data_IF_915667336898
#
_entry.id   IF_915667336898
#
_cell.length_a   1.000
_cell.length_b   1.000
_cell.length_c   1.000
_cell.angle_alpha   90.00
_cell.angle_beta   90.00
_cell.angle_gamma   90.00
#
_symmetry.space_group_name_H-M   'P 1'
#
loop_
_entity.id
_entity.type
_entity.pdbx_description
1 polymer ?
#
# COMPACT_ATOMS: atom_id res chain seq x y z
N UNK A 1 -1.37 23.49 -18.87
CA UNK A 1 -2.31 23.82 -17.84
C UNK A 1 -2.92 24.79 -17.15
N UNK A 2 -3.88 26.23 -16.99
CA UNK A 2 -3.83 27.09 -15.62
C UNK A 2 -5.06 25.95 -15.12
N UNK A 3 -4.18 25.06 -13.82
CA UNK A 3 -5.00 25.00 -12.69
C UNK A 3 -4.84 26.03 -11.67
N UNK A 4 -6.37 26.18 -11.50
CA UNK A 4 -7.03 26.78 -10.70
C UNK A 4 -5.75 26.58 -9.33
N UNK A 5 -5.03 27.93 -8.69
CA UNK A 5 -4.18 28.29 -7.96
C UNK A 5 -2.57 26.89 -7.93
N UNK A 6 -2.86 25.64 -7.90
CA UNK A 6 -1.33 24.88 -7.49
C UNK A 6 -1.29 24.46 -9.15
N UNK A 7 0.45 24.29 -8.98
CA UNK A 7 0.65 23.75 -10.55
C UNK A 7 0.60 21.53 -10.55
N UNK A 8 0.57 21.50 -11.54
CA UNK A 8 0.49 20.18 -12.12
C UNK A 8 1.05 19.37 -10.79
N UNK A 9 2.43 19.70 -10.46
CA UNK A 9 3.63 19.04 -9.26
C UNK A 9 3.14 19.03 -8.06
N UNK A 10 2.69 20.13 -7.89
CA UNK A 10 1.57 19.99 -6.27
C UNK A 10 0.38 19.23 -6.47
N UNK A 11 -0.62 19.49 -7.22
CA UNK A 11 -1.77 18.50 -7.15
C UNK A 11 -1.00 17.00 -7.22
N UNK A 12 -0.22 16.50 -7.84
CA UNK A 12 0.70 15.35 -7.55
C UNK A 12 0.64 15.15 -6.31
N UNK A 13 1.83 16.06 -5.64
CA UNK A 13 2.21 15.64 -4.47
C UNK A 13 1.03 15.60 -3.53
N UNK A 14 -0.32 16.28 -3.54
CA UNK A 14 -1.55 16.11 -2.95
C UNK A 14 -2.14 14.28 -3.04
N UNK A 15 -2.21 14.04 -4.06
CA UNK A 15 -2.84 12.82 -4.84
C UNK A 15 -1.30 11.74 -3.65
N UNK A 16 -0.03 12.12 -4.23
CA UNK A 16 0.33 11.26 -3.19
C UNK A 16 0.59 11.35 -1.67
N UNK A 17 0.19 12.15 -1.07
CA UNK A 17 -0.03 12.59 0.79
C UNK A 17 -1.35 12.18 0.86
N UNK A 18 -2.75 12.18 0.05
CA UNK A 18 -3.22 11.58 -0.02
C UNK A 18 -3.66 9.87 0.73
N UNK A 19 -3.29 9.58 -0.53
CA UNK A 19 -2.61 8.24 -0.98
C UNK A 19 -1.92 7.50 0.48
N UNK A 20 -1.22 8.03 1.34
CA UNK A 20 -0.60 8.07 2.30
C UNK A 20 -1.45 8.33 3.95
N UNK A 21 -2.17 8.85 3.61
CA UNK A 21 -3.18 9.50 4.80
C UNK A 21 -3.89 7.98 4.74
N UNK A 22 -4.64 7.24 3.53
CA UNK A 22 -5.26 6.06 3.51
C UNK A 22 -4.69 5.17 3.90
N UNK A 23 -3.72 4.98 3.83
CA UNK A 23 -2.50 3.61 4.35
C UNK A 23 -2.73 3.93 6.08
N UNK A 24 -1.95 5.28 6.48
CA UNK A 24 -2.21 5.75 7.59
C UNK A 24 -3.21 5.18 8.18
N UNK A 25 -4.59 5.44 7.58
CA UNK A 25 -5.99 5.48 8.19
C UNK A 25 -6.40 3.83 8.49
N UNK A 26 -5.85 3.41 7.56
CA UNK A 26 -5.95 1.81 7.17
C UNK A 26 -5.24 1.30 8.51
N UNK A 27 -3.88 1.60 8.57
CA UNK A 27 -3.32 0.99 9.99
C UNK A 27 -3.79 1.49 11.37
N UNK A 28 -4.54 2.46 11.08
CA UNK A 28 -5.28 3.33 12.31
C UNK A 28 -5.89 2.10 13.06
N UNK A 29 -7.19 2.25 11.99
CA UNK A 29 -8.58 1.06 12.48
C UNK A 29 -8.13 -0.48 12.57
N UNK A 30 -6.77 -0.75 12.33
CA UNK A 30 -6.15 -2.10 12.61
C UNK A 30 -5.87 -2.64 13.90
N UNK A 31 -6.83 -3.52 14.34
CA UNK A 31 -7.12 -4.33 15.57
C UNK A 31 -5.64 -4.98 15.69
N UNK A 32 -4.70 -4.31 16.17
CA UNK A 32 -3.21 -4.84 16.19
C UNK A 32 -3.26 -6.15 17.48
N UNK A 33 -3.97 -5.68 18.82
CA UNK A 33 -3.96 -6.97 19.01
C UNK A 33 -4.39 -8.48 18.46
N UNK A 34 -5.79 -8.14 17.84
CA UNK A 34 -6.34 -9.01 17.15
C UNK A 34 -5.37 -9.33 16.45
N UNK A 35 -4.66 -8.53 15.57
CA UNK A 35 -3.13 -9.12 14.23
C UNK A 35 -2.07 -9.98 14.88
N UNK A 36 -1.69 -9.39 16.02
CA UNK A 36 -0.21 -9.77 16.57
C UNK A 36 -0.58 -11.02 17.45
N UNK A 37 -1.28 -10.69 18.04
CA UNK A 37 -1.64 -11.90 19.60
C UNK A 37 -2.49 -12.82 18.66
N UNK A 38 -3.54 -12.89 18.21
CA UNK A 38 -4.38 -14.16 17.75
C UNK A 38 -3.95 -14.44 16.08
N UNK A 39 -3.58 -13.78 15.30
CA UNK A 39 -3.72 -13.85 13.78
C UNK A 39 -4.59 -13.68 12.83
N UNK A 40 -5.53 -12.78 13.76
CA UNK A 40 -7.01 -13.04 12.69
C UNK A 40 -6.93 -12.66 11.77
N UNK A 41 -6.14 -11.14 11.08
CA UNK A 41 -5.68 -10.88 9.90
C UNK A 41 -5.31 -12.27 8.93
N UNK A 42 -3.87 -12.80 9.34
CA UNK A 42 -2.97 -13.79 8.51
C UNK A 42 -4.28 -15.04 8.42
N UNK A 43 -5.01 -15.29 9.27
CA UNK A 43 -5.92 -16.46 9.67
C UNK A 43 -6.89 -16.28 8.39
N UNK A 44 -7.89 -15.06 8.23
CA UNK A 44 -8.13 -14.47 7.68
C UNK A 44 -8.06 -14.69 6.12
N UNK A 45 -6.69 -14.04 5.68
CA UNK A 45 -6.15 -14.40 4.51
C UNK A 45 -6.00 -15.61 4.36
N UNK A 46 -5.46 -16.86 4.79
CA UNK A 46 -5.15 -17.95 4.78
C UNK A 46 -6.91 -18.55 4.39
N UNK A 47 -8.09 -18.30 4.89
CA UNK A 47 -9.05 -18.59 4.65
C UNK A 47 -9.62 -17.96 2.90
N UNK A 48 -9.47 -16.84 2.73
CA UNK A 48 -9.65 -16.52 1.40
C UNK A 48 -8.81 -17.41 0.23
N UNK A 49 -7.36 -17.04 0.71
CA UNK A 49 -6.49 -17.91 -0.28
C UNK A 49 -6.83 -19.14 -0.40
N UNK A 50 -6.79 -20.30 0.40
CA UNK A 50 -7.60 -21.57 0.61
C UNK A 50 -8.69 -22.01 -0.60
N UNK A 51 -9.71 -20.74 -0.67
CA UNK A 51 -10.78 -21.26 -1.51
C UNK A 51 -10.53 -20.37 -3.02
N UNK A 52 -8.70 -19.57 -3.37
CA UNK A 52 -9.13 -19.02 -4.21
C UNK A 52 -8.67 -19.92 -5.69
N UNK A 53 -9.34 -19.26 -6.88
CA UNK A 53 -9.31 -20.13 -8.33
C UNK A 53 -7.57 -20.33 -8.29
N UNK A 54 -6.65 -19.33 -8.42
CA UNK A 54 -5.46 -19.65 -9.27
C UNK A 54 -4.62 -20.04 -7.55
N UNK A 55 -3.90 -21.18 -8.46
CA UNK A 55 -2.81 -22.61 -7.73
C UNK A 55 -1.81 -21.38 -7.64
N UNK A 56 -1.32 -20.66 -7.87
CA UNK A 56 -0.27 -19.38 -7.78
C UNK A 56 -0.49 -18.54 -6.49
N UNK A 57 -1.65 -18.28 -5.95
CA UNK A 57 -1.80 -17.67 -4.86
C UNK A 57 -2.08 -18.25 -3.86
N UNK A 58 -2.67 -19.73 -3.93
CA UNK A 58 -3.15 -20.64 -2.63
C UNK A 58 -1.52 -21.27 -2.73
N UNK A 59 -0.41 -21.43 -3.26
CA UNK A 59 0.54 -22.52 -3.32
C UNK A 59 1.67 -21.03 -2.44
N UNK A 60 1.58 -19.62 -3.14
CA UNK A 60 2.47 -18.62 -2.79
C UNK A 60 2.49 -18.16 -1.04
N UNK A 61 0.92 -18.40 -1.14
CA UNK A 61 0.51 -18.59 0.75
C UNK A 61 1.04 -19.25 1.21
N UNK A 62 1.12 -20.59 1.00
CA UNK A 62 1.72 -21.44 1.94
C UNK A 62 3.19 -21.62 1.76
N UNK A 63 4.06 -21.30 1.08
CA UNK A 63 5.06 -21.21 1.10
C UNK A 63 5.49 -19.98 1.98
N UNK A 64 5.12 -18.77 1.83
CA UNK A 64 5.12 -17.53 1.84
C UNK A 64 4.96 -17.23 3.62
N UNK A 65 3.80 -17.29 3.44
CA UNK A 65 2.57 -16.74 4.84
C UNK A 65 2.73 -17.63 5.82
N UNK A 66 2.09 -18.84 5.43
CA UNK A 66 1.70 -20.08 6.26
C UNK A 66 3.15 -20.58 7.30
N UNK A 67 4.13 -20.35 6.94
CA UNK A 67 5.39 -20.82 7.82
C UNK A 67 5.57 -20.09 8.62
N UNK A 68 4.99 -18.22 8.53
CA UNK A 68 5.54 -17.62 9.59
C UNK A 68 4.79 -16.81 9.96
N UNK A 69 3.51 -17.20 10.14
CA UNK A 69 1.84 -16.05 10.06
C UNK A 69 1.98 -14.86 10.93
N UNK A 70 3.10 -15.16 12.35
CA UNK A 70 3.25 -13.97 13.14
C UNK A 70 4.17 -12.81 12.74
N UNK A 71 4.87 -13.43 11.94
CA UNK A 71 6.12 -12.61 11.51
C UNK A 71 5.69 -11.62 10.25
N UNK A 72 4.73 -12.50 9.59
CA UNK A 72 4.12 -11.70 8.24
C UNK A 72 2.78 -11.15 9.30
N UNK A 73 2.51 -11.20 10.18
CA UNK A 73 1.30 -10.09 10.64
C UNK A 73 1.93 -8.67 10.57
N UNK A 74 3.39 -8.74 11.23
CA UNK A 74 3.67 -7.68 11.89
C UNK A 74 4.83 -7.14 10.40
N UNK A 75 4.96 -7.72 9.61
CA UNK A 75 5.28 -6.99 8.16
C UNK A 75 4.29 -6.41 7.62
N UNK A 76 3.34 -7.11 7.43
CA UNK A 76 1.83 -6.63 6.71
C UNK A 76 1.49 -5.05 7.54
N UNK A 77 1.44 -5.11 8.75
CA UNK A 77 1.20 -4.09 9.62
C UNK A 77 1.81 -2.63 9.76
N UNK A 78 3.42 -3.23 9.85
CA UNK A 78 4.60 -2.42 9.66
C UNK A 78 4.86 -1.78 8.28
N UNK A 79 4.84 -2.42 7.09
CA UNK A 79 4.78 -2.02 5.80
C UNK A 79 3.21 -1.28 5.66
N UNK A 80 2.17 -0.87 5.88
CA UNK A 80 1.13 -0.37 5.70
C UNK A 80 1.46 1.32 6.92
N UNK A 81 2.13 0.94 7.50
CA UNK A 81 2.38 2.28 8.52
C UNK A 81 3.37 2.46 7.94
N UNK A 82 5.24 1.93 6.88
CA UNK A 82 6.03 2.85 6.97
C UNK A 82 5.51 3.29 5.37
N UNK A 83 4.72 2.73 4.56
CA UNK A 83 4.08 3.48 3.30
C UNK A 83 2.67 4.53 3.62
N UNK A 84 2.28 4.46 4.62
CA UNK A 84 1.54 5.96 4.78
C UNK A 84 2.88 7.29 5.47
N UNK A 85 3.85 6.75 6.49
CA UNK A 85 4.07 7.51 6.43
C UNK A 85 5.37 8.11 5.12
N UNK A 86 5.98 7.10 4.67
CA UNK A 86 6.77 7.71 3.52
C UNK A 86 5.88 8.52 2.22
N UNK A 87 4.80 8.22 2.13
CA UNK A 87 4.07 8.97 1.14
C UNK A 87 3.63 10.06 2.18
N UNK A 88 3.25 10.19 3.28
CA UNK A 88 2.80 11.88 4.05
C UNK A 88 4.00 12.23 3.25
N UNK A 89 5.49 12.13 4.27
CA UNK A 89 6.32 12.85 4.29
C UNK A 89 6.94 13.09 3.05
N UNK A 90 6.88 12.18 2.14
CA UNK A 90 7.43 12.42 0.79
C UNK A 90 9.00 11.90 0.86
N UNK A 91 9.45 10.75 1.96
CA UNK A 91 10.74 10.49 2.20
C UNK A 91 10.69 9.15 2.16
N UNK A 92 12.10 8.61 0.46
CA UNK A 92 12.27 7.62 -0.18
C UNK A 92 10.55 6.84 -0.85
N UNK A 93 10.08 8.24 -1.19
CA UNK A 93 8.97 8.32 -2.59
C UNK A 93 8.63 6.76 -3.11
N UNK A 94 9.98 7.01 -4.38
CA UNK A 94 9.98 5.97 -5.33
C UNK A 94 9.88 4.78 -4.31
N UNK A 95 10.19 4.16 -3.74
CA UNK A 95 10.27 2.97 -2.36
C UNK A 95 8.75 3.12 -2.24
N UNK A 96 8.30 4.03 -1.60
CA UNK A 96 7.03 3.90 -0.59
C UNK A 96 6.04 3.61 -2.11
N UNK A 97 6.05 3.98 -3.33
CA UNK A 97 5.32 4.04 -4.07
C UNK A 97 5.45 2.77 -4.96
N UNK A 98 6.12 2.25 -4.93
CA UNK A 98 6.99 0.88 -5.56
C UNK A 98 6.57 -0.19 -4.47
N UNK A 99 6.79 -0.06 -3.36
CA UNK A 99 5.94 -1.15 -2.40
C UNK A 99 4.76 -1.12 -1.69
N UNK A 100 4.01 0.46 -1.93
CA UNK A 100 2.09 0.24 -2.20
C UNK A 100 2.02 0.12 -3.49
N UNK A 101 2.31 0.39 -4.64
CA UNK A 101 1.52 -0.93 -5.64
C UNK A 101 1.75 -2.25 -5.51
N UNK A 102 3.12 -2.86 -5.47
CA UNK A 102 3.22 -4.08 -4.90
C UNK A 102 2.22 -4.43 -3.93
N UNK A 103 1.86 -4.21 -2.61
CA UNK A 103 0.71 -3.97 -2.11
C UNK A 103 -0.64 -3.98 -2.12
N UNK A 104 -0.81 -2.83 -3.03
CA UNK A 104 -1.92 -2.86 -3.55
C UNK A 104 -2.41 -4.32 -4.76
N UNK A 105 -1.77 -4.85 -5.22
CA UNK A 105 -1.35 -5.96 -6.66
C UNK A 105 -1.47 -7.43 -5.62
N UNK A 106 -1.10 -7.06 -4.54
CA UNK A 106 -1.33 -8.55 -4.00
C UNK A 106 -2.72 -8.38 -2.80
N UNK A 107 -2.99 -7.11 -2.66
CA UNK A 107 -4.40 -7.26 -2.11
C UNK A 107 -5.44 -7.21 -3.25
N UNK A 108 -5.48 -6.59 -4.43
CA UNK A 108 -6.33 -6.83 -5.56
C UNK A 108 -6.15 -8.16 -6.44
N UNK A 109 -5.58 -9.23 -6.34
CA UNK A 109 -5.22 -10.60 -6.42
C UNK A 109 -5.51 -11.50 -5.63
N UNK A 110 -5.47 -10.65 -4.26
CA UNK A 110 -6.19 -11.94 -3.31
C UNK A 110 -7.49 -11.92 -2.63
N UNK A 111 -8.25 -10.92 -3.38
CA UNK A 111 -9.58 -10.14 -2.89
C UNK A 111 -10.59 -10.21 -4.25
N UNK A 112 -9.74 -10.82 -5.36
CA UNK A 112 -10.16 -10.74 -6.83
C UNK A 112 -12.17 -11.04 -6.41
N UNK A 113 -12.21 -11.10 -5.75
CA UNK A 113 -14.18 -12.08 -5.75
C UNK A 113 -14.57 -10.49 -4.90
N UNK A 114 -14.27 -9.70 -3.83
CA UNK A 114 -14.80 -8.25 -3.10
C UNK A 114 -14.65 -7.72 -4.20
N UNK A 115 -15.75 -7.07 -4.50
CA UNK A 115 -15.74 -5.79 -5.41
C UNK A 115 -15.49 -4.73 -4.46
N UNK A 116 -16.01 -4.35 -3.27
CA UNK A 116 -15.73 -3.00 -2.65
C UNK A 116 -13.65 -2.98 -2.71
N UNK A 117 -13.33 -4.40 -1.61
CA UNK A 117 -11.80 -4.25 -1.92
C UNK A 117 -10.90 -4.13 -3.16
N UNK A 118 -12.00 -4.42 -4.53
CA UNK A 118 -11.21 -4.72 -5.80
C UNK A 118 -11.31 -3.21 -6.24
N UNK A 119 -12.32 -2.45 -6.26
CA UNK A 119 -12.40 -1.30 -6.33
C UNK A 119 -11.29 -0.26 -5.79
N UNK A 120 -11.20 -0.42 -4.62
CA UNK A 120 -9.73 0.40 -3.65
C UNK A 120 -8.79 -0.13 -4.18
N UNK A 121 -8.29 -1.01 -4.45
CA UNK A 121 -6.85 -1.66 -3.99
C UNK A 121 -6.67 -0.86 -5.87
N UNK A 122 -7.77 -1.24 -6.49
CA UNK A 122 -7.34 -1.09 -7.84
C UNK A 122 -6.91 0.60 -8.14
N UNK A 123 -7.60 1.18 -7.56
CA UNK A 123 -7.85 2.69 -7.49
C UNK A 123 -6.62 3.46 -6.75
N UNK A 124 -5.85 2.69 -5.71
CA UNK A 124 -4.77 2.84 -5.07
C UNK A 124 -3.56 2.63 -5.78
N UNK A 125 -3.64 1.50 -6.35
CA UNK A 125 -3.04 0.81 -7.35
C UNK A 125 -2.47 1.58 -8.59
N UNK A 126 -3.32 2.58 -9.14
CA UNK A 126 -3.84 3.34 -10.16
C UNK A 126 -2.52 4.37 -9.95
N UNK A 127 -3.04 4.69 -8.68
CA UNK A 127 -2.28 6.34 -8.23
C UNK A 127 -1.09 6.36 -7.83
N UNK A 128 -0.42 4.73 -7.30
CA UNK A 128 0.46 4.29 -7.43
C UNK A 128 1.63 4.61 -8.33
N UNK A 129 0.82 3.70 -9.20
CA UNK A 129 1.77 3.82 -10.41
C UNK A 129 1.62 4.80 -11.43
N UNK A 130 0.47 5.64 -11.38
CA UNK A 130 0.79 7.64 -12.02
C UNK A 130 1.91 8.37 -10.91
N UNK A 131 1.84 8.21 -9.74
CA UNK A 131 2.29 9.36 -8.95
C UNK A 131 4.42 8.57 -9.04
N UNK A 132 4.37 7.70 -9.53
CA UNK A 132 5.87 7.08 -9.43
C UNK A 132 6.03 7.49 -11.01
N UNK A 133 5.09 7.04 -11.94
CA UNK A 133 6.00 7.37 -12.97
C UNK A 133 6.02 9.52 -13.43
N UNK A 134 5.20 9.39 -12.79
CA UNK A 134 4.32 11.48 -12.88
C UNK A 134 5.70 12.21 -11.48
N UNK A 135 6.46 11.54 -10.87
CA UNK A 135 7.90 11.75 -10.29
C UNK A 135 7.24 12.55 -9.13
N UNK A 136 6.24 12.23 -8.50
CA UNK A 136 5.08 12.69 -7.10
C UNK A 136 6.03 13.63 -6.06
N UNK A 137 7.42 13.02 -6.20
CA UNK A 137 8.30 13.43 -5.75
C UNK A 137 9.03 15.17 -5.30
N UNK A 138 8.69 15.36 -6.79
CA UNK A 138 9.49 16.79 -7.02
C UNK A 138 9.09 18.34 -5.94
N UNK A 139 7.87 18.12 -5.38
CA UNK A 139 7.57 19.20 -4.60
C UNK A 139 6.87 18.76 -3.51
N UNK A 140 6.82 19.67 -2.20
CA UNK A 140 6.54 19.05 -1.03
C UNK A 140 6.70 17.77 -0.11
N UNK A 141 7.61 17.38 -0.64
CA UNK A 141 8.47 15.71 0.28
C UNK A 141 9.97 16.29 0.48
N UNK A 142 10.34 15.59 1.43
CA UNK A 142 11.60 15.39 1.86
C UNK A 142 12.49 15.00 1.03
N UNK A 143 12.18 14.19 -0.08
CA UNK A 143 13.34 14.09 -0.94
C UNK A 143 13.65 14.49 -2.11
N UNK A 144 13.17 15.89 -2.02
CA UNK A 144 13.78 16.96 -2.96
C UNK A 144 14.20 18.18 -2.26
N UNK A 145 13.64 18.10 -0.59
CA UNK A 145 14.53 19.16 0.07
C UNK A 145 15.94 18.37 0.43
N UNK A 146 16.34 17.15 0.35
CA UNK A 146 17.28 16.84 0.48
C UNK A 146 18.05 16.12 -0.74
N UNK A 147 17.40 16.62 -1.99
CA UNK A 147 17.83 16.10 -3.13
C UNK A 147 18.04 14.46 -3.36
N UNK A 148 17.29 13.91 -3.08
CA UNK A 148 17.40 12.34 -3.44
C UNK A 148 16.35 12.39 -4.46
N UNK A 149 16.53 11.62 -5.57
CA UNK A 149 16.30 11.12 -6.46
C UNK A 149 15.47 12.22 -7.04
N UNK A 150 16.69 12.86 -7.75
CA UNK A 150 16.70 14.00 -8.97
C UNK A 150 16.44 13.88 -10.18
#
# INVERSE_FOLDING_TARGET
MQTIWLTGAEWLAVLRIGLGLWWLESWRHKDRKGWFERGTGITWAAGVAAKHRWTAVRSGFERVVAPRPRAMAYVVVYAELALGLGLITGFLTPVALAGGLVLNLLYLVLMIHDWAEQGQNAMMALISLVALFAVSWQTWSLDSALGLFL
#
